data_IF_487110364878
#
_entry.id   IF_487110364878
#
_cell.length_a   1.000
_cell.length_b   1.000
_cell.length_c   1.000
_cell.angle_alpha   90.00
_cell.angle_beta   90.00
_cell.angle_gamma   90.00
#
_symmetry.space_group_name_H-M   'P 1'
#
loop_
_entity.id
_entity.type
_entity.pdbx_description
1 polymer ?
#
# COMPACT_ATOMS: atom_id res chain seq x y z
N UNK A 1 38.89 8.94 -32.34
CA UNK A 1 37.99 9.86 -32.13
C UNK A 1 37.53 9.45 -30.70
N UNK A 2 37.61 10.46 -29.59
CA UNK A 2 37.01 10.27 -28.27
C UNK A 2 35.19 10.62 -28.12
N UNK A 3 34.91 9.59 -27.77
CA UNK A 3 33.64 10.02 -27.19
C UNK A 3 33.39 10.63 -26.11
N UNK A 4 32.27 11.98 -26.38
CA UNK A 4 32.14 13.53 -25.76
C UNK A 4 30.91 12.42 -24.31
N UNK A 5 31.31 13.24 -23.15
CA UNK A 5 30.02 13.04 -22.02
C UNK A 5 29.13 14.00 -22.67
N UNK A 6 28.07 13.30 -22.47
CA UNK A 6 26.95 13.68 -22.65
C UNK A 6 26.49 14.67 -21.39
N UNK A 7 25.60 16.23 -21.34
CA UNK A 7 25.71 16.81 -20.56
C UNK A 7 24.42 16.62 -19.84
N UNK A 8 24.31 16.04 -18.60
CA UNK A 8 23.18 16.14 -17.95
C UNK A 8 22.56 17.46 -17.67
N UNK A 9 21.36 17.86 -18.48
CA UNK A 9 20.49 18.86 -17.75
C UNK A 9 19.45 18.26 -17.01
N UNK A 10 20.02 19.36 -15.47
CA UNK A 10 19.11 19.36 -14.33
C UNK A 10 17.30 19.64 -14.90
N UNK A 11 16.29 18.99 -14.70
CA UNK A 11 15.10 19.20 -15.15
C UNK A 11 14.77 19.80 -14.01
N UNK A 12 14.09 21.02 -13.89
CA UNK A 12 13.63 22.08 -13.31
C UNK A 12 12.70 21.28 -12.28
N UNK A 13 12.47 21.51 -11.26
CA UNK A 13 11.39 21.07 -10.23
C UNK A 13 9.59 21.43 -10.56
N UNK A 14 9.44 20.71 -11.13
CA UNK A 14 7.71 20.47 -11.73
C UNK A 14 7.02 20.79 -10.71
N UNK A 15 6.41 22.10 -10.47
CA UNK A 15 5.62 22.32 -9.14
C UNK A 15 4.39 21.11 -9.33
N UNK A 16 4.49 20.78 -8.35
CA UNK A 16 3.34 19.40 -8.10
C UNK A 16 2.24 19.94 -8.50
N UNK A 17 1.59 19.13 -9.13
CA UNK A 17 -0.24 19.09 -9.68
C UNK A 17 -0.74 18.43 -8.32
N UNK A 18 -1.48 19.10 -7.81
CA UNK A 18 -2.13 18.97 -6.42
C UNK A 18 -2.78 17.46 -7.11
N UNK A 19 -2.82 16.11 -6.77
CA UNK A 19 -3.79 15.35 -6.75
C UNK A 19 -4.85 15.51 -6.10
N UNK A 20 -6.02 16.00 -6.76
CA UNK A 20 -7.06 16.28 -6.77
C UNK A 20 -7.72 14.88 -7.07
N UNK A 21 -8.45 14.34 -6.25
CA UNK A 21 -9.09 13.15 -6.07
C UNK A 21 -9.81 13.11 -7.09
N UNK A 22 -9.78 11.62 -7.99
CA UNK A 22 -10.33 11.55 -9.31
C UNK A 22 -11.89 11.37 -8.91
N UNK A 23 -12.77 11.69 -9.77
CA UNK A 23 -14.08 11.75 -9.60
C UNK A 23 -14.50 10.18 -9.63
N UNK A 24 -15.02 9.46 -8.55
CA UNK A 24 -15.42 8.18 -8.17
C UNK A 24 -15.99 7.71 -10.08
N UNK A 25 -15.17 6.78 -10.50
CA UNK A 25 -15.59 5.85 -11.49
C UNK A 25 -16.56 5.27 -10.66
N UNK A 26 -17.65 4.66 -11.57
CA UNK A 26 -18.37 3.68 -11.45
C UNK A 26 -17.97 2.60 -10.83
N UNK A 27 -18.01 1.52 -10.03
CA UNK A 27 -16.98 0.32 -10.18
C UNK A 27 -16.23 0.38 -8.78
N UNK A 28 -16.06 1.38 -8.27
CA UNK A 28 -14.82 1.59 -7.38
C UNK A 28 -15.51 1.71 -5.88
N UNK A 29 -15.50 1.17 -5.06
CA UNK A 29 -15.71 0.42 -3.87
C UNK A 29 -14.66 1.68 -2.68
N UNK A 30 -15.82 2.38 -1.96
CA UNK A 30 -14.81 3.02 -1.46
C UNK A 30 -14.42 4.61 -1.04
N UNK A 31 -14.28 5.49 0.09
CA UNK A 31 -13.78 6.47 -0.18
C UNK A 31 -12.02 6.15 0.47
N UNK A 32 -11.34 6.82 -0.82
CA UNK A 32 -9.75 7.03 0.19
C UNK A 32 -9.46 8.13 1.35
N UNK A 33 -8.80 6.93 2.36
CA UNK A 33 -8.66 8.48 3.08
C UNK A 33 -7.24 8.79 3.21
N UNK A 34 -6.61 9.73 4.33
CA UNK A 34 -5.76 10.92 3.64
C UNK A 34 -4.89 9.53 4.28
N UNK A 35 -3.44 9.82 3.48
CA UNK A 35 -2.06 8.77 3.28
C UNK A 35 -1.77 8.91 4.48
N UNK A 36 -1.14 8.18 5.46
CA UNK A 36 -0.68 8.30 7.04
C UNK A 36 0.72 8.01 6.34
N UNK A 37 1.86 8.63 6.77
CA UNK A 37 3.01 9.30 6.56
C UNK A 37 3.52 8.71 7.64
N UNK A 38 4.98 8.24 7.56
CA UNK A 38 6.32 8.47 8.64
C UNK A 38 6.46 9.61 8.67
N UNK A 39 7.43 9.89 10.24
CA UNK A 39 7.64 11.29 10.34
C UNK A 39 8.91 11.23 9.11
N UNK A 40 9.19 13.10 9.21
CA UNK A 40 10.20 13.43 8.51
C UNK A 40 11.55 12.31 8.82
N UNK A 41 11.62 12.37 7.44
CA UNK A 41 12.95 11.65 7.34
C UNK A 41 13.23 9.74 7.35
N UNK A 42 12.03 9.74 8.01
CA UNK A 42 11.71 7.91 8.16
C UNK A 42 11.75 7.75 6.57
N UNK A 43 11.45 6.36 7.02
CA UNK A 43 10.84 4.90 6.02
C UNK A 43 10.46 4.51 6.82
N UNK A 44 8.95 3.82 5.41
CA UNK A 44 8.73 1.71 6.27
C UNK A 44 9.32 0.94 6.00
N UNK A 45 9.14 0.00 6.69
CA UNK A 45 10.75 -0.83 7.16
C UNK A 45 9.66 -2.10 7.14
N UNK A 46 8.40 -2.49 7.67
CA UNK A 46 7.79 -3.39 7.87
C UNK A 46 6.54 -3.34 7.82
N UNK A 47 5.36 -4.23 7.64
CA UNK A 47 4.07 -4.32 7.26
C UNK A 47 3.38 -5.26 7.62
N UNK A 48 1.88 -5.28 8.63
CA UNK A 48 0.89 -6.51 8.44
C UNK A 48 -0.14 -6.12 8.46
N UNK A 49 -0.91 -6.87 7.31
CA UNK A 49 -2.29 -7.00 7.37
C UNK A 49 -3.67 -7.77 8.16
N UNK A 50 -4.51 -7.06 8.32
CA UNK A 50 -5.55 -7.28 9.15
C UNK A 50 -6.83 -7.84 7.78
N UNK A 51 -6.98 -9.37 8.64
CA UNK A 51 -7.47 -10.13 7.73
C UNK A 51 -8.76 -10.77 8.23
N UNK A 52 -9.86 -11.14 7.59
CA UNK A 52 -10.88 -12.22 8.13
C UNK A 52 -10.41 -13.83 8.00
N UNK A 53 -11.04 -14.51 9.28
CA UNK A 53 -10.74 -16.05 8.78
C UNK A 53 -11.54 -16.57 7.66
N UNK A 54 -10.85 -17.35 7.35
CA UNK A 54 -11.42 -18.21 5.84
C UNK A 54 -13.21 -19.13 6.31
N UNK A 55 -13.92 -18.44 5.87
CA UNK A 55 -15.45 -18.87 6.26
C UNK A 55 -16.14 -20.09 5.40
N UNK A 56 -15.13 -21.24 5.93
CA UNK A 56 -16.16 -22.31 5.04
C UNK A 56 -14.92 -22.93 3.35
N UNK A 57 -15.58 -23.60 2.60
CA UNK A 57 -15.41 -24.26 1.65
C UNK A 57 -14.95 -23.10 0.41
N UNK A 58 -15.52 -22.16 0.34
CA UNK A 58 -15.17 -20.71 -0.21
C UNK A 58 -14.28 -19.74 0.50
N UNK A 59 -13.16 -19.13 -0.27
CA UNK A 59 -12.10 -18.59 0.79
C UNK A 59 -12.60 -16.99 0.26
N UNK A 60 -12.97 -16.58 1.59
CA UNK A 60 -13.69 -14.87 1.50
C UNK A 60 -12.35 -14.50 3.01
N UNK A 61 -10.85 -13.99 1.99
CA UNK A 61 -10.23 -13.53 2.99
C UNK A 61 -9.46 -12.29 2.03
N UNK A 62 -10.37 -11.35 2.46
CA UNK A 62 -10.23 -9.79 2.47
C UNK A 62 -9.13 -8.98 3.39
N UNK A 63 -8.13 -8.72 3.30
CA UNK A 63 -7.72 -7.63 3.64
C UNK A 63 -8.83 -6.18 4.63
N UNK A 64 -8.65 -6.31 5.31
CA UNK A 64 -9.36 -5.01 5.90
C UNK A 64 -8.63 -3.92 6.37
N UNK A 65 -7.57 -3.41 6.61
CA UNK A 65 -6.88 -3.16 7.39
C UNK A 65 -5.30 -3.45 7.31
N UNK A 66 -4.36 -2.39 7.22
CA UNK A 66 -2.72 -2.67 7.23
C UNK A 66 -2.47 -1.73 8.12
N UNK A 67 -1.05 -2.16 8.75
CA UNK A 67 -0.32 -1.59 9.76
C UNK A 67 1.56 -1.75 9.15
N UNK A 68 1.77 -0.60 9.60
CA UNK A 68 3.47 -0.61 8.77
C UNK A 68 3.82 0.08 10.02
N UNK A 69 5.25 -0.19 9.93
CA UNK A 69 6.12 -0.04 10.86
C UNK A 69 7.39 1.46 10.29
N UNK A 70 7.96 2.21 10.78
CA UNK A 70 8.50 3.01 10.64
C UNK A 70 10.03 3.08 10.94
N UNK A 71 11.16 3.39 10.45
CA UNK A 71 12.50 3.58 10.89
C UNK A 71 12.67 3.98 12.24
N UNK A 72 12.14 4.83 12.59
CA UNK A 72 11.84 5.02 13.81
C UNK A 72 11.40 4.59 14.87
N UNK A 73 11.06 3.38 14.37
CA UNK A 73 9.77 2.41 15.33
C UNK A 73 8.47 3.02 15.88
N UNK A 74 7.62 3.84 15.16
CA UNK A 74 6.53 4.36 15.40
C UNK A 74 5.84 3.23 14.64
N UNK A 75 4.57 3.19 15.14
CA UNK A 75 3.45 2.37 14.23
C UNK A 75 2.66 2.84 13.43
N UNK A 76 2.28 2.98 11.91
CA UNK A 76 1.00 3.56 11.66
C UNK A 76 -0.09 2.02 11.24
N UNK A 77 -1.21 2.57 12.12
CA UNK A 77 -2.47 1.91 11.33
C UNK A 77 -3.60 2.30 10.41
N UNK A 78 -3.89 1.67 9.78
CA UNK A 78 -4.35 1.94 8.28
C UNK A 78 -6.35 1.94 9.07
N UNK A 79 -6.66 3.05 8.43
CA UNK A 79 -8.34 3.30 8.89
C UNK A 79 -9.36 2.02 8.62
N UNK A 80 -8.93 0.81 8.36
CA UNK A 80 -9.62 -0.37 7.67
C UNK A 80 -10.58 -0.33 8.75
N UNK A 81 -11.30 -1.25 8.55
CA UNK A 81 -12.60 -1.96 9.07
C UNK A 81 -11.71 -2.96 10.57
N UNK A 82 -12.83 -2.87 11.44
CA UNK A 82 -12.25 -3.68 12.67
C UNK A 82 -12.20 -5.09 12.25
N UNK A 83 -12.47 -5.63 11.62
CA UNK A 83 -12.77 -7.40 11.35
C UNK A 83 -11.47 -7.78 10.92
N UNK A 84 -11.42 -9.18 11.39
CA UNK A 84 -10.52 -9.91 11.44
C UNK A 84 -9.24 -9.91 12.57
N UNK A 85 -8.32 -10.67 11.77
CA UNK A 85 -7.19 -10.33 13.02
C UNK A 85 -6.14 -10.31 12.24
N UNK A 86 -4.81 -9.80 12.82
CA UNK A 86 -3.63 -9.02 12.43
C UNK A 86 -2.95 -10.07 12.52
N UNK A 87 -2.44 -10.68 11.00
CA UNK A 87 -0.94 -11.29 10.72
C UNK A 87 0.29 -11.02 11.58
N UNK A 88 0.90 -12.04 11.70
CA UNK A 88 2.73 -11.40 11.58
C UNK A 88 3.16 -10.05 10.95
N UNK A 89 4.20 -9.60 11.57
CA UNK A 89 4.48 -8.49 11.10
C UNK A 89 5.33 -9.15 9.64
N UNK A 90 6.05 -8.75 8.69
CA UNK A 90 6.54 -8.49 7.66
C UNK A 90 7.72 -8.98 8.26
N UNK A 91 9.20 -9.65 7.69
CA UNK A 91 10.38 -9.28 7.73
C UNK A 91 10.85 -7.70 7.46
N UNK A 92 11.58 -7.25 8.85
CA UNK A 92 11.91 -5.80 8.37
C UNK A 92 12.47 -5.91 6.98
N UNK A 93 12.80 -4.64 6.33
CA UNK A 93 13.98 -4.27 5.68
C UNK A 93 15.28 -4.53 5.99
N UNK A 94 16.30 -4.69 5.39
CA UNK A 94 17.61 -4.14 6.01
C UNK A 94 18.27 -2.63 6.61
N UNK A 95 19.14 -2.87 7.37
CA UNK A 95 19.29 -1.28 7.76
C UNK A 95 19.57 -0.36 6.79
N UNK A 96 19.05 0.67 6.51
CA UNK A 96 19.37 1.72 5.01
C UNK A 96 17.97 1.32 4.45
N UNK A 97 17.67 0.16 3.87
CA UNK A 97 16.76 0.50 3.22
C UNK A 97 14.91 0.31 3.35
N UNK A 98 13.56 0.67 2.57
CA UNK A 98 12.79 0.27 2.92
C UNK A 98 11.70 0.30 2.01
N UNK A 99 10.40 0.06 2.37
CA UNK A 99 9.44 -0.90 1.40
C UNK A 99 9.26 0.48 0.36
N UNK A 100 9.29 -0.18 -1.07
CA UNK A 100 9.92 0.37 -2.23
C UNK A 100 8.63 0.43 -3.37
N UNK A 101 7.82 -1.03 -3.14
CA UNK A 101 6.21 -1.41 -3.60
C UNK A 101 5.46 -2.28 -2.76
N UNK A 102 4.63 -2.61 -3.13
CA UNK A 102 3.47 -3.32 -2.89
C UNK A 102 3.04 -4.02 -4.50
N UNK A 103 2.85 -5.65 -4.13
CA UNK A 103 1.85 -6.24 -5.11
C UNK A 103 1.01 -6.98 -4.49
N UNK A 104 -0.63 -6.73 -4.85
CA UNK A 104 -1.50 -7.38 -4.25
C UNK A 104 -2.03 -8.34 -4.82
N UNK A 105 -2.29 -9.10 -4.27
CA UNK A 105 -3.35 -9.98 -5.00
C UNK A 105 -5.08 -9.84 -5.37
N UNK A 106 -5.86 -9.64 -5.80
CA UNK A 106 -7.00 -9.59 -6.04
C UNK A 106 -7.68 -11.21 -6.52
N UNK A 107 -9.36 -11.65 -6.14
CA UNK A 107 -9.92 -12.17 -6.07
C UNK A 107 -10.72 -12.18 -7.53
N UNK A 108 -10.61 -13.07 -8.60
CA UNK A 108 -10.74 -13.75 -9.97
C UNK A 108 -12.19 -12.84 -10.10
N UNK A 109 -12.73 -12.31 -10.92
CA UNK A 109 -14.15 -11.78 -11.03
C UNK A 109 -15.06 -13.11 -10.92
N UNK A 110 -16.31 -12.93 -10.28
CA UNK A 110 -17.54 -14.11 -9.79
C UNK A 110 -18.37 -13.36 -11.01
N UNK A 111 -19.41 -14.24 -11.43
CA UNK A 111 -20.00 -13.62 -12.11
C UNK A 111 -21.53 -13.48 -11.37
N UNK A 112 -21.51 -12.06 -11.12
CA UNK A 112 -22.74 -11.47 -10.08
C UNK A 112 -22.60 -11.63 -8.28
N UNK A 113 -21.18 -11.26 -7.85
CA UNK A 113 -21.10 -11.22 -6.31
C UNK A 113 -20.10 -9.69 -5.99
N UNK A 114 -19.93 -9.59 -5.28
CA UNK A 114 -19.22 -8.67 -4.56
C UNK A 114 -17.81 -9.08 -4.84
N UNK A 115 -16.67 -8.53 -6.12
CA UNK A 115 -15.39 -8.98 -6.16
C UNK A 115 -13.86 -8.35 -5.80
N UNK A 116 -14.43 -8.03 -4.45
CA UNK A 116 -13.41 -6.85 -4.26
C UNK A 116 -13.02 -6.99 -2.71
N UNK A 117 -12.04 -8.52 -2.68
CA UNK A 117 -11.30 -8.56 -1.53
C UNK A 117 -9.54 -8.16 -1.78
N UNK A 118 -8.89 -7.17 -1.36
CA UNK A 118 -7.26 -7.59 -1.41
C UNK A 118 -6.75 -8.49 -0.74
N UNK A 119 -6.43 -9.99 -1.33
CA UNK A 119 -6.26 -11.00 -0.35
C UNK A 119 -4.60 -11.40 0.22
N UNK A 120 -3.56 -10.69 -0.69
CA UNK A 120 -2.11 -10.88 -0.42
C UNK A 120 -1.18 -9.69 -0.47
#
# INVERSE_FOLDING_TARGET
>A
AHPTPGRFSRGSPRRGVPLTSPPSIPGRRGIWSRAETCPPGQRLVSFRLRVEAPRGLWDDTAANSMAAICSGGSVLEGRGGPQGTWGNWSLPCPPGAGVCGLRTRLEPPQRGGDDTGLND
#
